data_IF_691953629041
#
_entry.id   IF_691953629041
#
_cell.length_a   1.000
_cell.length_b   1.000
_cell.length_c   1.000
_cell.angle_alpha   90.00
_cell.angle_beta   90.00
_cell.angle_gamma   90.00
#
_symmetry.space_group_name_H-M   'P 1'
#
loop_
_entity.id
_entity.type
_entity.pdbx_description
1 polymer ?
#
# COMPACT_ATOMS: atom_id res chain seq x y z
N UNK A 1 1.46 -2.01 -26.07
CA UNK A 1 2.44 -1.24 -25.20
C UNK A 1 3.45 -1.72 -23.85
N UNK A 2 4.23 -1.02 -24.36
CA UNK A 2 5.43 -1.92 -23.56
C UNK A 2 5.20 -2.04 -21.73
N UNK A 3 4.86 -3.04 -21.03
CA UNK A 3 4.62 -3.35 -20.01
C UNK A 3 5.91 -3.26 -19.43
N UNK A 4 6.10 -1.95 -18.45
CA UNK A 4 7.71 -2.08 -18.15
C UNK A 4 7.88 -2.26 -16.78
N UNK A 5 8.44 -3.14 -16.33
CA UNK A 5 8.76 -3.33 -14.94
C UNK A 5 10.56 -3.05 -14.91
N UNK A 6 10.53 -2.43 -14.46
CA UNK A 6 11.72 -1.63 -13.96
C UNK A 6 12.24 -2.60 -12.76
N UNK A 7 13.08 -3.63 -12.66
CA UNK A 7 13.87 -3.84 -11.72
C UNK A 7 15.04 -3.88 -11.31
N UNK A 8 15.46 -3.09 -10.43
CA UNK A 8 16.96 -2.65 -10.27
C UNK A 8 17.66 -3.22 -9.21
N UNK A 9 17.05 -4.44 -8.51
CA UNK A 9 17.20 -5.41 -7.73
C UNK A 9 18.54 -6.07 -8.19
N UNK A 10 18.67 -6.11 -9.68
CA UNK A 10 20.27 -7.13 -9.89
C UNK A 10 21.25 -6.14 -9.37
N UNK A 11 20.84 -5.14 -9.57
CA UNK A 11 22.32 -4.07 -9.62
C UNK A 11 22.43 -3.58 -8.32
N UNK A 12 21.71 -4.16 -7.15
CA UNK A 12 21.96 -3.91 -5.95
C UNK A 12 22.68 -5.40 -5.34
N UNK A 13 22.35 -6.12 -5.80
CA UNK A 13 23.29 -7.65 -5.76
C UNK A 13 24.59 -7.07 -6.08
N UNK A 14 25.05 -6.58 -7.15
CA UNK A 14 26.51 -6.38 -7.02
C UNK A 14 27.01 -5.21 -6.30
N UNK A 15 26.80 -4.94 -5.62
CA UNK A 15 26.98 -4.30 -4.21
C UNK A 15 27.85 -5.28 -3.22
N UNK A 16 27.40 -6.63 -3.29
CA UNK A 16 27.87 -7.62 -2.33
C UNK A 16 29.07 -8.31 -3.09
N UNK A 17 29.52 -8.20 -4.32
CA UNK A 17 30.59 -8.87 -4.54
C UNK A 17 31.86 -8.53 -4.00
N UNK A 18 32.11 -7.70 -3.64
CA UNK A 18 33.28 -7.17 -2.17
C UNK A 18 33.13 -7.79 -1.10
N UNK A 19 32.20 -8.35 -0.83
CA UNK A 19 31.51 -9.07 0.54
C UNK A 19 31.83 -7.26 2.06
N UNK A 20 31.54 -6.52 1.69
CA UNK A 20 30.56 -5.15 2.34
C UNK A 20 30.39 -3.95 1.57
N UNK A 21 29.36 -3.77 1.98
CA UNK A 21 28.32 -2.35 1.38
C UNK A 21 28.28 -1.34 2.59
N UNK A 22 29.17 -0.02 2.02
CA UNK A 22 29.51 0.73 2.65
C UNK A 22 28.32 2.11 2.11
N UNK A 23 28.06 2.71 3.19
CA UNK A 23 27.40 4.58 2.54
C UNK A 23 27.40 4.56 1.10
N UNK A 24 28.61 5.03 0.86
CA UNK A 24 28.93 4.96 -0.63
C UNK A 24 28.78 4.24 -1.60
N UNK A 25 28.64 3.27 -1.19
CA UNK A 25 28.55 1.94 -2.63
C UNK A 25 26.44 1.99 -2.51
N UNK A 26 26.09 2.24 -1.55
CA UNK A 26 24.30 2.08 -1.47
C UNK A 26 23.70 3.60 -2.11
N UNK A 27 24.51 4.84 -1.80
CA UNK A 27 24.44 6.00 -2.59
C UNK A 27 24.75 5.99 -3.90
N UNK A 28 25.74 5.23 -4.12
CA UNK A 28 25.98 5.19 -5.70
C UNK A 28 25.18 4.01 -6.27
N UNK A 29 23.78 3.36 -5.60
CA UNK A 29 23.47 2.29 -6.19
C UNK A 29 22.18 3.37 -6.63
N UNK A 30 21.90 4.15 -5.43
CA UNK A 30 20.34 4.90 -5.40
C UNK A 30 20.32 6.43 -6.63
N UNK A 31 21.51 6.57 -7.13
CA UNK A 31 22.18 7.54 -7.87
C UNK A 31 21.98 6.99 -9.50
N UNK A 32 21.92 6.07 -9.20
CA UNK A 32 22.42 5.13 -10.66
C UNK A 32 20.98 4.77 -11.22
N UNK A 33 19.51 4.73 -10.11
CA UNK A 33 18.31 4.95 -10.56
C UNK A 33 17.39 5.85 -10.11
N UNK A 34 17.62 7.02 -10.63
CA UNK A 34 16.62 7.78 -9.98
C UNK A 34 14.93 8.00 -10.27
N UNK A 35 14.53 7.28 -11.41
CA UNK A 35 13.02 6.94 -11.36
C UNK A 35 12.65 5.78 -10.57
N UNK A 36 13.59 5.40 -9.70
CA UNK A 36 12.79 4.43 -8.31
C UNK A 36 13.05 5.32 -7.15
N UNK A 37 14.05 5.78 -6.90
CA UNK A 37 14.67 6.79 -5.52
C UNK A 37 14.22 7.97 -5.68
N UNK A 38 13.62 8.55 -6.44
CA UNK A 38 13.46 10.52 -6.54
C UNK A 38 11.83 10.29 -5.72
N UNK A 39 11.36 9.50 -6.05
CA UNK A 39 9.60 10.00 -5.22
C UNK A 39 9.94 9.07 -4.07
N UNK A 40 10.75 7.46 -3.77
CA UNK A 40 10.95 7.49 -2.48
C UNK A 40 11.53 7.88 -1.83
N UNK A 41 12.72 8.39 -1.99
CA UNK A 41 13.35 9.54 -0.91
C UNK A 41 12.45 10.77 -0.63
N UNK A 42 11.96 11.42 -1.56
CA UNK A 42 11.13 12.96 -1.18
C UNK A 42 10.17 12.28 -0.03
N UNK A 43 8.92 11.24 -0.42
CA UNK A 43 7.85 11.16 0.39
C UNK A 43 7.87 10.27 1.27
N UNK A 44 8.49 8.73 1.11
CA UNK A 44 8.22 7.75 1.57
C UNK A 44 9.59 7.38 2.61
N UNK A 45 10.62 7.56 2.51
CA UNK A 45 11.70 7.22 3.49
C UNK A 45 13.08 8.44 3.33
N UNK A 46 13.02 9.17 4.40
CA UNK A 46 13.99 10.70 4.84
C UNK A 46 15.75 10.10 3.95
N UNK A 47 16.06 10.49 3.07
CA UNK A 47 17.72 9.97 3.52
C UNK A 47 18.93 10.56 4.11
N UNK A 48 18.60 9.76 4.83
CA UNK A 48 19.38 10.12 6.41
C UNK A 48 21.27 9.50 6.44
N UNK A 49 21.96 9.75 6.85
CA UNK A 49 22.74 8.86 6.84
C UNK A 49 22.93 7.86 8.05
N UNK A 50 22.21 8.24 9.31
CA UNK A 50 21.28 7.14 10.50
C UNK A 50 20.74 6.22 9.55
N UNK A 51 19.87 6.29 8.63
CA UNK A 51 18.62 5.11 8.38
C UNK A 51 19.48 4.71 7.81
N UNK A 52 20.43 4.90 6.50
CA UNK A 52 21.06 4.28 5.72
C UNK A 52 22.20 3.13 5.91
N UNK A 53 22.95 3.87 7.39
CA UNK A 53 23.52 2.82 7.95
C UNK A 53 22.77 1.72 8.22
N UNK A 54 21.65 2.01 8.96
CA UNK A 54 20.52 1.14 9.57
C UNK A 54 20.01 -0.40 9.12
N UNK A 55 19.84 0.34 7.45
CA UNK A 55 19.50 -0.49 6.37
C UNK A 55 20.47 -1.69 6.40
N UNK A 56 21.90 -1.06 6.07
CA UNK A 56 23.08 -1.61 5.57
C UNK A 56 23.20 -3.15 6.52
N UNK A 57 23.12 -2.72 7.90
CA UNK A 57 23.20 -3.86 8.87
C UNK A 57 21.71 -4.66 8.88
N UNK A 58 20.80 -4.62 8.55
CA UNK A 58 19.72 -4.86 8.10
C UNK A 58 19.41 -6.03 7.24
N UNK A 59 19.88 -5.47 5.99
CA UNK A 59 20.11 -6.00 4.61
C UNK A 59 20.37 -7.66 4.38
N UNK A 60 21.92 -7.92 5.28
CA UNK A 60 22.18 -9.57 5.24
C UNK A 60 21.34 -10.70 5.64
N UNK A 61 19.91 -10.30 6.93
CA UNK A 61 18.87 -11.22 7.05
C UNK A 61 17.65 -11.34 6.36
N UNK A 62 18.10 -10.31 5.35
CA UNK A 62 17.20 -9.94 3.82
C UNK A 62 16.87 -10.16 2.66
N UNK A 63 18.53 -11.08 2.50
CA UNK A 63 18.81 -11.19 0.87
C UNK A 63 18.15 -12.39 0.27
N UNK A 64 17.97 -13.23 0.96
CA UNK A 64 17.47 -14.50 0.28
C UNK A 64 15.93 -13.96 -0.13
N UNK A 65 14.99 -13.59 0.86
CA UNK A 65 13.99 -12.85 0.03
C UNK A 65 13.91 -12.09 -0.55
N UNK A 66 14.54 -11.07 -0.41
CA UNK A 66 14.98 -10.31 -1.82
C UNK A 66 15.50 -10.65 -3.41
N UNK A 67 16.28 -11.92 -2.94
CA UNK A 67 16.37 -12.37 -4.64
C UNK A 67 15.15 -13.47 -4.63
N UNK A 68 14.57 -13.66 -3.81
CA UNK A 68 13.37 -14.49 -3.78
C UNK A 68 12.02 -13.55 -4.50
N UNK A 69 11.99 -12.58 -4.27
CA UNK A 69 11.29 -11.09 -4.55
C UNK A 69 11.69 -11.39 -6.22
N UNK A 70 13.22 -10.45 -6.08
CA UNK A 70 13.02 -10.36 -7.66
C UNK A 70 12.86 -11.62 -8.74
N UNK A 71 13.22 -12.85 -8.63
CA UNK A 71 12.77 -13.58 -9.34
C UNK A 71 11.00 -14.03 -9.76
N UNK A 72 10.53 -13.82 -8.70
CA UNK A 72 8.83 -14.39 -8.69
C UNK A 72 7.83 -13.16 -9.11
N UNK A 73 8.45 -12.03 -8.53
CA UNK A 73 7.47 -10.56 -8.59
C UNK A 73 7.12 -9.77 -9.79
N UNK A 74 7.78 -10.17 -10.72
CA UNK A 74 7.43 -9.73 -12.05
C UNK A 74 7.16 -10.75 -12.74
N UNK A 75 6.90 -12.02 -12.38
CA UNK A 75 5.43 -13.12 -12.88
C UNK A 75 4.48 -13.05 -12.12
N UNK A 76 4.06 -12.57 -10.84
CA UNK A 76 3.40 -12.37 -10.06
C UNK A 76 2.52 -10.73 -10.63
N UNK A 77 3.60 -9.80 -10.79
CA UNK A 77 2.18 -9.13 -11.46
C UNK A 77 1.61 -9.09 -12.99
N UNK A 78 2.76 -9.59 -13.60
CA UNK A 78 2.04 -10.15 -14.75
C UNK A 78 0.94 -11.28 -14.58
N UNK A 79 0.65 -11.77 -13.79
CA UNK A 79 -0.71 -12.46 -13.24
C UNK A 79 -1.74 -11.95 -12.99
N UNK A 80 -1.50 -11.02 -12.16
CA UNK A 80 -2.27 -10.09 -11.47
C UNK A 80 -2.98 -9.12 -12.43
N UNK A 81 -2.28 -8.36 -13.45
CA UNK A 81 -2.56 -7.74 -14.43
C UNK A 81 -3.78 -8.53 -15.27
N UNK A 82 -3.47 -9.68 -15.27
CA UNK A 82 -4.21 -10.22 -16.46
C UNK A 82 -5.89 -10.66 -15.49
N UNK A 83 -5.51 -10.64 -14.28
CA UNK A 83 -6.77 -10.88 -13.08
C UNK A 83 -7.32 -9.45 -13.39
N UNK A 84 -7.33 -8.23 -13.25
CA UNK A 84 -7.94 -7.29 -13.32
C UNK A 84 -8.22 -6.75 -14.43
N UNK A 85 -7.85 -7.53 -16.01
CA UNK A 85 -8.17 -7.54 -17.21
C UNK A 85 -9.19 -8.06 -17.41
N UNK A 86 -9.40 -9.27 -16.72
CA UNK A 86 -10.44 -10.54 -16.99
C UNK A 86 -11.47 -10.25 -16.49
N UNK A 87 -11.26 -9.44 -14.96
CA UNK A 87 -12.35 -9.19 -14.37
C UNK A 87 -13.15 -8.15 -14.81
N UNK A 88 -12.26 -6.84 -14.83
CA UNK A 88 -12.54 -5.17 -14.37
C UNK A 88 -12.19 -5.09 -15.89
N UNK A 89 -11.97 -5.67 -17.16
CA UNK A 89 -11.54 -4.92 -18.11
C UNK A 89 -10.77 -4.06 -18.25
N UNK A 90 -9.77 -3.74 -17.51
CA UNK A 90 -9.13 -3.05 -16.59
C UNK A 90 -7.36 -2.90 -17.51
N UNK A 91 -6.94 -2.14 -18.26
CA UNK A 91 -6.08 -2.57 -18.94
C UNK A 91 -4.69 -1.34 -18.28
N UNK A 92 -3.49 -2.24 -17.44
CA UNK A 92 -2.69 -1.75 -16.66
C UNK A 92 -1.96 -1.12 -17.29
N UNK A 93 -1.91 0.14 -17.25
CA UNK A 93 -0.59 0.67 -17.81
C UNK A 93 0.06 2.09 -17.39
N UNK A 94 0.75 1.15 -16.38
CA UNK A 94 1.81 1.95 -15.07
C UNK A 94 3.38 1.14 -15.19
N UNK A 95 4.04 1.96 -14.78
CA UNK A 95 5.67 0.95 -14.66
C UNK A 95 5.29 0.39 -13.27
N UNK A 96 6.28 -0.69 -13.14
CA UNK A 96 6.92 -1.31 -12.16
C UNK A 96 7.91 -1.44 -11.45
N UNK A 97 8.10 -0.18 -10.22
CA UNK A 97 9.60 -0.32 -9.56
C UNK A 97 10.10 -1.37 -8.95
N UNK A 98 10.99 -2.03 -9.20
CA UNK A 98 11.54 -3.00 -7.76
C UNK A 98 12.79 -2.84 -7.31
N UNK A 99 12.93 -2.16 -6.33
CA UNK A 99 14.08 -1.96 -5.86
C UNK A 99 14.66 -2.10 -4.19
N UNK A 100 15.62 -2.21 -3.87
CA UNK A 100 16.24 -1.94 -2.54
C UNK A 100 15.97 -1.02 -1.81
N UNK A 101 15.07 -0.80 -0.74
CA UNK A 101 15.28 0.95 -0.67
C UNK A 101 15.61 0.65 1.23
N UNK A 102 15.40 1.76 1.48
CA UNK A 102 16.17 1.87 3.51
C UNK A 102 14.66 1.66 4.57
N UNK A 103 14.17 1.00 4.20
CA UNK A 103 13.12 0.05 4.94
C UNK A 103 12.03 1.29 5.44
N UNK A 104 11.86 2.35 4.31
CA UNK A 104 10.57 3.00 4.96
C UNK A 104 8.97 2.59 4.67
N UNK A 105 8.92 2.39 2.87
CA UNK A 105 7.60 1.89 2.71
C UNK A 105 7.56 0.28 2.73
N UNK A 106 6.78 -0.39 2.27
CA UNK A 106 7.23 -1.74 1.90
C UNK A 106 6.48 -1.57 0.45
N UNK A 107 5.45 -0.87 0.07
CA UNK A 107 4.71 -0.59 -1.54
C UNK A 107 4.18 0.86 -1.55
N UNK A 108 3.91 1.08 -2.47
CA UNK A 108 3.30 2.78 -2.49
C UNK A 108 2.97 2.64 -4.54
N UNK A 109 2.10 3.91 -4.46
CA UNK A 109 1.40 4.01 -5.58
C UNK A 109 2.51 5.67 -5.86
N UNK A 110 2.92 5.98 -7.04
CA UNK A 110 3.09 7.33 -7.19
C UNK A 110 2.26 8.69 -6.77
N UNK A 111 2.41 9.63 -6.25
CA UNK A 111 1.64 10.61 -6.17
C UNK A 111 0.52 11.64 -7.49
N UNK A 112 0.82 10.89 -8.55
CA UNK A 112 -0.03 11.09 -9.85
C UNK A 112 -1.26 10.28 -9.58
N UNK A 113 -1.92 10.82 -10.07
CA UNK A 113 -3.75 10.05 -10.12
C UNK A 113 -3.86 8.79 -10.89
N UNK A 114 -2.58 8.69 -12.40
CA UNK A 114 -2.53 7.15 -12.43
C UNK A 114 -0.50 7.53 -12.62
N UNK A 115 -0.67 7.00 -11.22
CA UNK A 115 1.27 7.28 -11.18
C UNK A 115 1.88 5.60 -11.59
N UNK A 116 2.97 5.45 -11.31
CA UNK A 116 3.47 4.33 -11.09
C UNK A 116 3.55 3.44 -9.76
N UNK A 117 3.91 2.12 -10.12
CA UNK A 117 3.63 1.55 -9.16
C UNK A 117 4.98 1.10 -8.57
N UNK A 118 5.39 0.97 -6.89
CA UNK A 118 6.60 1.02 -6.51
C UNK A 118 6.70 0.01 -5.38
N UNK A 119 7.58 -1.05 -5.25
CA UNK A 119 8.00 -2.25 -4.18
C UNK A 119 9.38 -2.45 -4.00
N UNK A 120 9.56 -1.90 -2.65
CA UNK A 120 10.51 -1.97 -2.03
C UNK A 120 10.70 -3.54 -1.77
N UNK A 121 11.27 -4.21 -2.22
CA UNK A 121 11.57 -5.58 -1.66
C UNK A 121 12.03 -6.04 -0.45
N UNK A 122 13.12 -5.09 0.57
CA UNK A 122 13.62 -5.20 2.15
C UNK A 122 12.71 -5.65 2.66
N UNK A 123 11.10 -4.84 2.41
CA UNK A 123 10.05 -4.93 3.53
C UNK A 123 8.78 -5.61 2.81
N UNK A 124 9.14 -6.51 1.88
CA UNK A 124 8.28 -7.56 1.19
C UNK A 124 8.56 -8.81 2.58
N UNK A 125 7.29 -9.68 2.09
CA UNK A 125 7.19 -11.11 2.34
C UNK A 125 7.88 -11.95 1.29
N UNK A 126 8.48 -12.82 1.16
CA UNK A 126 8.89 -13.77 -0.20
C UNK A 126 7.84 -14.58 -0.63
N UNK A 127 7.01 -15.22 0.64
CA UNK A 127 5.13 -15.62 0.06
C UNK A 127 5.17 -15.20 -1.00
N UNK A 128 4.76 -16.08 -1.70
CA UNK A 128 3.91 -16.19 -3.47
C UNK A 128 2.31 -14.96 -2.84
N UNK A 129 1.94 -15.62 -2.11
CA UNK A 129 0.26 -15.31 -1.74
C UNK A 129 0.48 -13.92 -1.03
N UNK A 130 1.32 -13.30 -0.36
CA UNK A 130 1.15 -12.37 0.03
C UNK A 130 2.07 -11.22 -1.23
N UNK A 131 2.57 -11.69 -1.48
CA UNK A 131 3.23 -10.80 -3.21
C UNK A 131 1.62 -10.90 -3.98
N UNK A 132 1.26 -11.55 -4.28
CA UNK A 132 -0.35 -11.62 -5.09
C UNK A 132 -1.48 -10.80 -4.34
N UNK A 133 -1.22 -10.63 -3.36
CA UNK A 133 -2.25 -9.56 -2.57
C UNK A 133 -1.75 -8.49 -2.79
N UNK A 134 -0.53 -7.47 -2.25
CA UNK A 134 -0.09 -6.41 -2.42
C UNK A 134 0.14 -5.95 -3.51
N UNK A 135 0.74 -6.75 -4.91
CA UNK A 135 0.06 -6.70 -6.05
C UNK A 135 -1.08 -5.94 -6.82
N UNK A 136 -2.44 -6.86 -6.33
CA UNK A 136 -3.43 -6.86 -6.58
C UNK A 136 -4.02 -5.31 -5.53
N UNK A 137 -3.69 -4.97 -4.18
CA UNK A 137 -3.84 -3.68 -3.71
C UNK A 137 -3.40 -2.45 -4.30
N UNK A 138 -2.33 -2.42 -4.71
CA UNK A 138 -1.52 -1.31 -5.68
C UNK A 138 -2.13 -0.83 -6.80
N UNK A 139 -1.86 -1.97 -7.23
CA UNK A 139 -3.24 -1.57 -8.82
C UNK A 139 -4.56 -1.40 -8.50
N UNK A 140 -5.01 -1.71 -7.32
CA UNK A 140 -6.23 -1.52 -6.94
C UNK A 140 -6.75 0.04 -6.93
N UNK A 141 -5.50 0.46 -6.28
CA UNK A 141 -5.58 2.18 -6.03
C UNK A 141 -5.66 2.73 -7.47
N UNK A 142 -5.04 2.07 -9.00
CA UNK A 142 -4.87 3.18 -9.58
C UNK A 142 -6.27 2.77 -10.63
N UNK A 143 -6.65 1.84 -10.34
CA UNK A 143 -7.89 0.85 -11.20
C UNK A 143 -9.01 2.15 -10.66
N UNK A 144 -8.89 1.82 -8.74
CA UNK A 144 -10.41 2.93 -8.36
C UNK A 144 -10.03 4.19 -9.01
N UNK A 145 -8.88 5.13 -9.06
CA UNK A 145 -8.63 6.18 -9.55
C UNK A 145 -9.21 6.31 -11.20
N UNK A 146 -8.93 5.56 -12.00
CA UNK A 146 -9.66 5.50 -13.07
C UNK A 146 -10.99 5.61 -13.49
N UNK A 147 -11.95 4.19 -12.33
CA UNK A 147 -13.20 4.49 -12.26
C UNK A 147 -13.84 5.90 -11.97
N UNK A 148 -13.15 6.25 -11.25
CA UNK A 148 -13.43 7.66 -10.52
C UNK A 148 -13.39 9.00 -11.68
N UNK A 149 -12.44 8.99 -12.23
CA UNK A 149 -12.05 10.05 -13.25
C UNK A 149 -13.06 9.65 -14.46
N UNK A 150 -13.57 8.43 -14.81
CA UNK A 150 -14.50 8.10 -15.66
C UNK A 150 -15.39 8.72 -15.16
N UNK A 151 -15.97 8.55 -13.98
CA UNK A 151 -17.50 8.45 -13.25
C UNK A 151 -17.18 10.45 -12.75
N UNK A 152 -16.68 11.47 -13.28
CA UNK A 152 -16.52 12.73 -13.52
C UNK A 152 -15.91 13.32 -11.87
N UNK A 153 -14.91 12.70 -11.45
CA UNK A 153 -14.10 13.34 -10.23
C UNK A 153 -13.33 14.00 -10.55
N UNK A 154 -13.46 15.37 -9.99
CA UNK A 154 -12.75 16.95 -9.90
C UNK A 154 -11.45 16.38 -8.62
N UNK A 155 -10.44 16.07 -9.40
CA UNK A 155 -9.30 15.99 -8.79
C UNK A 155 -8.58 17.17 -7.91
N UNK A 156 -8.97 18.49 -8.70
CA UNK A 156 -8.85 20.06 -8.13
C UNK A 156 -9.27 19.96 -6.86
N UNK A 157 -10.80 18.94 -6.42
CA UNK A 157 -11.32 19.25 -4.76
C UNK A 157 -11.11 18.14 -4.34
N UNK A 158 -10.04 17.22 -4.46
CA UNK A 158 -10.03 15.84 -3.95
C UNK A 158 -9.28 16.74 -2.29
N UNK A 159 -9.92 15.77 -1.13
CA UNK A 159 -8.81 16.19 0.06
C UNK A 159 -8.13 15.19 0.43
N UNK A 160 -7.42 15.23 -0.59
CA UNK A 160 -6.35 13.80 -0.64
C UNK A 160 -5.65 13.81 1.44
N UNK A 161 -5.76 14.59 2.22
CA UNK A 161 -5.29 14.34 3.67
C UNK A 161 -6.37 14.51 4.21
N UNK A 162 -7.35 14.54 4.02
CA UNK A 162 -8.54 13.87 4.83
C UNK A 162 -8.52 12.54 5.34
N UNK A 163 -8.19 12.36 6.56
CA UNK A 163 -8.00 10.61 6.61
C UNK A 163 -9.27 10.33 6.42
N UNK A 164 -10.95 10.34 5.96
CA UNK A 164 -11.99 9.85 5.76
C UNK A 164 -11.39 9.75 4.04
N UNK A 165 -10.69 9.94 3.02
CA UNK A 165 -10.19 9.90 1.82
C UNK A 165 -9.13 8.41 2.33
N UNK A 166 -8.45 8.95 2.95
CA UNK A 166 -7.35 7.52 3.57
C UNK A 166 -8.03 6.29 3.41
N UNK A 167 -9.11 6.23 4.59
CA UNK A 167 -9.86 4.95 5.24
C UNK A 167 -10.38 5.07 3.76
N UNK A 168 -11.34 5.44 2.50
CA UNK A 168 -11.94 4.74 1.89
C UNK A 168 -11.27 4.35 1.02
N UNK A 169 -9.77 4.88 0.51
CA UNK A 169 -9.16 4.62 -0.36
C UNK A 169 -8.18 3.21 -0.09
N UNK A 170 -7.84 3.19 1.09
CA UNK A 170 -7.69 1.89 1.53
C UNK A 170 -8.02 0.76 1.70
N UNK A 171 -9.38 0.96 2.15
CA UNK A 171 -10.25 -0.20 2.14
C UNK A 171 -11.04 -0.29 0.83
N UNK A 172 -11.23 0.19 -0.35
CA UNK A 172 -11.48 0.04 -1.72
C UNK A 172 -10.28 -0.65 -2.25
N UNK A 173 -9.22 -0.46 -2.03
CA UNK A 173 -7.53 -1.40 -2.79
C UNK A 173 -8.14 -2.84 -1.95
N UNK A 174 -8.16 -2.25 -0.27
CA UNK A 174 -8.28 -3.75 0.13
C UNK A 174 -9.43 -4.74 -0.26
N UNK A 175 -10.42 -4.35 -0.34
CA UNK A 175 -11.34 -4.98 -0.99
C UNK A 175 -11.22 -5.80 -2.38
N UNK A 176 -10.69 -4.85 -3.43
CA UNK A 176 -10.08 -5.14 -4.63
C UNK A 176 -9.70 -6.30 -4.77
N UNK A 177 -8.14 -6.46 -3.67
CA UNK A 177 -7.40 -7.21 -3.67
C UNK A 177 -7.90 -8.68 -3.07
N UNK A 178 -9.13 -8.62 -2.15
CA UNK A 178 -9.55 -10.08 -1.90
C UNK A 178 -10.74 -10.69 -3.24
N UNK A 179 -11.09 -9.39 -4.10
CA UNK A 179 -11.83 -10.02 -5.13
C UNK A 179 -10.65 -10.30 -6.18
N UNK A 180 -9.45 -9.98 -6.43
CA UNK A 180 -8.69 -10.55 -7.26
C UNK A 180 -7.82 -11.35 -7.20
N UNK A 181 -7.55 -11.54 -5.75
CA UNK A 181 -6.76 -12.91 -4.93
C UNK A 181 -7.96 -13.61 -3.32
N UNK A 182 -8.04 -14.56 -4.17
CA UNK A 182 -9.25 -15.19 -3.59
C UNK A 182 -8.76 -16.43 -2.40
N UNK A 183 -9.84 -16.52 -1.66
CA UNK A 183 -9.26 -18.29 -1.01
C UNK A 183 -7.85 -17.65 0.11
N UNK A 184 -7.06 -16.59 0.81
CA UNK A 184 -6.75 -16.53 1.74
C UNK A 184 -7.14 -16.58 2.93
N UNK A 185 -6.19 -16.25 4.28
CA UNK A 185 -6.60 -16.26 5.22
C UNK A 185 -6.82 -14.37 5.55
N UNK A 186 -8.04 -14.25 6.11
CA UNK A 186 -8.43 -12.70 6.19
C UNK A 186 -6.99 -11.31 6.26
N UNK A 187 -6.06 -12.69 7.69
CA UNK A 187 -5.29 -11.17 7.84
C UNK A 187 -4.58 -10.89 6.72
N UNK A 188 -4.19 -11.87 6.13
CA UNK A 188 -3.07 -12.03 5.03
C UNK A 188 -3.57 -10.62 4.17
N UNK A 189 -4.50 -10.00 3.85
CA UNK A 189 -5.16 -8.93 2.93
C UNK A 189 -4.88 -7.53 3.88
N UNK A 190 -4.76 -7.68 5.23
CA UNK A 190 -4.75 -6.70 5.64
C UNK A 190 -2.84 -6.14 6.19
N UNK A 191 -2.06 -7.50 6.61
CA UNK A 191 -0.72 -7.29 6.64
C UNK A 191 0.19 -7.82 5.97
N UNK A 192 -0.71 -8.39 4.89
CA UNK A 192 0.84 -9.21 3.61
C UNK A 192 1.89 -9.75 4.40
N UNK A 193 1.38 -10.59 5.38
CA UNK A 193 1.99 -11.83 5.81
C UNK A 193 1.38 -12.82 6.19
N UNK A 194 1.78 -13.88 6.81
CA UNK A 194 1.74 -14.89 8.01
C UNK A 194 1.21 -14.44 9.12
N UNK A 195 1.92 -13.50 10.25
CA UNK A 195 1.85 -12.77 11.41
C UNK A 195 0.49 -12.33 11.88
N UNK A 196 -0.50 -11.61 10.31
CA UNK A 196 -1.57 -10.72 10.98
C UNK A 196 -2.62 -11.33 11.79
N UNK A 197 -2.68 -12.49 11.76
CA UNK A 197 -3.83 -13.06 12.90
C UNK A 197 -3.98 -12.50 14.06
N UNK A 198 -2.83 -11.87 14.88
CA UNK A 198 -3.08 -11.75 15.84
C UNK A 198 -4.08 -10.32 16.09
N UNK A 199 -3.63 -9.21 15.02
CA UNK A 199 -3.49 -8.12 14.89
C UNK A 199 -4.82 -7.90 14.50
N UNK A 200 -5.48 -8.97 13.73
CA UNK A 200 -6.68 -8.98 13.27
C UNK A 200 -7.96 -9.52 13.64
N UNK A 201 -7.44 -10.41 14.98
CA UNK A 201 -8.40 -10.92 16.48
C UNK A 201 -8.67 -9.35 17.21
N UNK A 202 -7.83 -8.42 17.30
CA UNK A 202 -8.01 -7.48 17.93
C UNK A 202 -8.93 -6.90 17.73
N UNK A 203 -8.82 -6.57 16.10
CA UNK A 203 -9.10 -5.69 15.28
C UNK A 203 -11.10 -5.79 15.50
N UNK A 204 -11.65 -7.10 15.58
CA UNK A 204 -12.53 -7.54 15.22
C UNK A 204 -13.37 -7.52 16.81
N UNK A 205 -12.46 -7.60 17.86
CA UNK A 205 -12.85 -8.11 18.89
C UNK A 205 -12.77 -6.37 19.82
N UNK A 206 -12.50 -5.95 19.32
CA UNK A 206 -12.45 -4.00 19.37
C UNK A 206 -13.23 -3.05 18.53
N UNK A 207 -14.10 -3.33 17.61
CA UNK A 207 -13.94 -2.86 16.39
C UNK A 207 -14.50 -1.22 16.78
N UNK A 208 -15.82 -1.32 17.63
CA UNK A 208 -16.71 -0.47 18.26
C UNK A 208 -16.12 0.28 19.20
N UNK A 209 -14.92 -0.07 19.62
CA UNK A 209 -14.09 0.50 20.36
C UNK A 209 -12.67 1.40 19.27
N UNK A 210 -12.29 0.61 18.46
CA UNK A 210 -11.48 1.58 17.31
C UNK A 210 -12.46 2.36 16.41
N UNK A 211 -13.83 2.45 16.06
CA UNK A 211 -14.46 3.10 15.17
C UNK A 211 -14.70 4.31 16.16
N UNK A 212 -15.00 4.22 17.36
CA UNK A 212 -15.02 5.59 18.37
C UNK A 212 -14.05 6.32 18.30
N UNK A 213 -12.80 5.71 18.71
CA UNK A 213 -11.42 6.25 18.93
C UNK A 213 -11.53 7.10 17.59
N UNK A 214 -11.23 6.49 16.39
CA UNK A 214 -11.08 6.60 15.22
C UNK A 214 -11.70 8.47 14.86
N UNK A 215 -12.78 8.49 14.76
CA UNK A 215 -13.81 9.31 15.32
C UNK A 215 -13.70 10.25 16.11
N UNK A 216 -13.33 9.81 17.27
CA UNK A 216 -12.64 11.39 18.29
C UNK A 216 -11.32 11.67 17.54
N UNK A 217 -10.47 11.13 17.18
CA UNK A 217 -9.06 11.84 16.88
C UNK A 217 -9.75 12.28 15.67
N UNK A 218 -10.71 12.66 14.93
CA UNK A 218 -11.04 13.14 13.36
C UNK A 218 -11.48 14.40 14.00
N UNK A 219 -12.48 14.38 15.02
CA UNK A 219 -13.35 15.66 15.21
C UNK A 219 -12.18 16.64 16.58
N UNK A 220 -11.17 15.76 16.75
CA UNK A 220 -9.97 16.66 17.49
C UNK A 220 -9.18 17.40 16.96
N UNK A 221 -8.99 17.18 15.73
CA UNK A 221 -8.23 17.36 14.70
C UNK A 221 -7.33 16.40 14.47
N UNK A 222 -6.91 16.57 13.25
CA UNK A 222 -5.69 15.21 12.55
C UNK A 222 -4.40 15.50 12.61
N UNK A 223 -3.05 14.71 12.87
CA UNK A 223 -2.16 15.25 12.94
C UNK A 223 -1.04 13.74 13.06
N UNK A 224 0.19 14.00 12.49
CA UNK A 224 1.01 13.15 12.14
C UNK A 224 1.04 12.11 12.92
N UNK A 225 1.15 11.78 14.32
CA UNK A 225 0.53 10.82 15.37
C UNK A 225 -0.32 10.21 14.84
N UNK A 226 -1.40 10.31 14.51
CA UNK A 226 -2.63 10.06 14.58
C UNK A 226 -2.28 9.03 13.40
N UNK A 227 -2.04 10.16 11.83
CA UNK A 227 -1.69 9.45 10.75
C UNK A 227 -0.76 7.88 10.58
N UNK A 228 0.32 8.13 11.78
CA UNK A 228 0.88 7.21 12.11
C UNK A 228 0.51 6.04 12.91
N UNK A 229 -0.83 6.13 13.72
CA UNK A 229 -1.37 5.31 14.38
C UNK A 229 -2.37 4.34 13.23
N UNK A 230 -2.86 5.19 12.74
CA UNK A 230 -4.11 4.56 11.66
C UNK A 230 -3.76 3.95 10.49
N UNK A 231 -2.79 4.76 9.47
CA UNK A 231 -2.00 4.27 8.30
C UNK A 231 -0.63 3.49 8.10
N UNK A 232 0.40 3.65 9.06
CA UNK A 232 1.66 4.31 8.63
C UNK A 232 1.81 2.32 9.56
N UNK A 233 3.03 1.99 8.79
CA UNK A 233 3.42 1.03 9.02
C UNK A 233 4.58 0.58 10.47
N UNK A 234 4.90 1.58 10.56
CA UNK A 234 5.31 2.41 11.88
C UNK A 234 4.48 2.00 13.26
N UNK A 235 2.98 1.98 12.86
CA UNK A 235 1.51 2.01 14.08
C UNK A 235 1.66 3.12 14.44
N UNK A 236 1.01 3.28 15.59
CA UNK A 236 1.13 3.59 16.93
C UNK A 236 0.64 2.71 18.03
N UNK A 237 0.83 3.50 19.55
CA UNK A 237 0.96 3.15 20.80
C UNK A 237 -0.49 2.53 21.24
N UNK A 238 -1.11 3.21 21.17
CA UNK A 238 -2.59 3.05 21.37
C UNK A 238 -3.47 1.33 21.33
N UNK A 239 -2.90 1.01 20.20
CA UNK A 239 -3.88 -0.27 20.48
C UNK A 239 -2.39 -1.41 20.14
N UNK A 240 -1.14 -1.47 19.84
CA UNK A 240 -0.54 -1.91 19.82
C UNK A 240 -0.01 -2.29 18.15
N UNK A 241 -0.92 -2.19 17.25
CA UNK A 241 -1.26 -2.60 16.07
C UNK A 241 -1.26 -1.46 14.66
N UNK A 242 -0.38 -1.73 13.74
CA UNK A 242 -0.76 -1.13 12.50
C UNK A 242 -1.31 -1.32 11.35
N UNK A 243 -1.95 -0.39 10.52
CA UNK A 243 -3.08 -0.40 9.46
C UNK A 243 -4.71 -0.64 9.85
N UNK A 244 -4.79 0.15 11.39
CA UNK A 244 -6.09 -0.27 11.66
C UNK A 244 -6.85 0.59 10.95
N UNK A 245 -6.24 1.72 10.02
CA UNK A 245 -7.43 2.24 9.04
C UNK A 245 -7.69 1.17 7.89
N UNK A 246 -6.93 0.39 7.19
CA UNK A 246 -7.26 -0.20 6.44
C UNK A 246 -8.38 -1.67 6.75
N UNK A 247 -8.58 -2.03 8.01
CA UNK A 247 -9.48 -2.22 8.78
C UNK A 247 -10.67 -1.84 8.72
N UNK A 248 -10.73 -0.52 9.30
CA UNK A 248 -12.05 -0.10 8.85
C UNK A 248 -12.59 0.18 7.86
N UNK A 249 -11.45 1.18 6.90
CA UNK A 249 -11.76 1.30 5.34
C UNK A 249 -12.50 0.21 4.62
N UNK A 250 -12.10 -1.29 4.57
CA UNK A 250 -12.67 -2.57 4.77
C UNK A 250 -13.76 -2.41 4.86
N UNK A 251 -14.45 -2.41 6.19
CA UNK A 251 -15.67 -2.36 6.75
C UNK A 251 -16.66 -1.54 6.56
N UNK A 252 -16.09 -0.27 6.02
CA UNK A 252 -17.26 0.64 5.34
C UNK A 252 -17.27 0.61 4.45
N UNK A 253 -16.02 -0.02 3.65
CA UNK A 253 -16.62 -0.44 2.14
C UNK A 253 -17.12 -1.41 1.82
N UNK A 254 -17.35 -2.83 2.32
CA UNK A 254 -18.31 -3.71 2.60
C UNK A 254 -19.66 -2.91 2.92
N UNK A 255 -19.24 -2.21 3.80
CA UNK A 255 -21.09 -1.89 4.35
C UNK A 255 -21.26 -0.83 2.82
N UNK A 256 -21.01 -0.13 2.20
CA UNK A 256 -21.25 0.72 1.22
C UNK A 256 -22.00 -0.03 0.01
N UNK A 257 -21.12 -1.39 0.13
CA UNK A 257 -21.10 -2.33 -0.95
C UNK A 257 -22.39 -3.01 -1.04
N UNK A 258 -22.85 -3.53 0.07
CA UNK A 258 -23.92 -3.99 0.40
C UNK A 258 -24.87 -3.46 0.64
N UNK A 259 -24.81 -1.83 1.14
CA UNK A 259 -25.88 -1.06 1.35
C UNK A 259 -26.42 -0.49 -0.72
N UNK A 260 -25.21 -0.02 -1.53
CA UNK A 260 -25.49 0.37 -2.56
C UNK A 260 -25.37 -0.40 -4.04
N UNK A 261 -24.97 -1.49 -3.78
CA UNK A 261 -24.33 -2.02 -4.53
C UNK A 261 -22.69 -1.84 -5.17
N UNK A 262 -21.55 -2.78 -5.88
CA UNK A 262 -20.31 -2.50 -6.02
C UNK A 262 -19.84 -1.25 -6.99
N UNK A 263 -20.84 -0.89 -8.02
CA UNK A 263 -20.47 0.21 -8.75
C UNK A 263 -20.57 1.47 -8.12
N UNK A 264 -21.95 1.64 -7.38
CA UNK A 264 -21.76 2.56 -6.77
C UNK A 264 -20.89 2.91 -5.25
N UNK A 265 -20.77 1.96 -4.75
CA UNK A 265 -19.02 2.34 -4.21
C UNK A 265 -17.76 2.26 -4.54
N UNK A 266 -17.91 1.89 -5.65
CA UNK A 266 -16.24 2.39 -6.17
C UNK A 266 -16.77 3.80 -6.95
N UNK A 267 -17.54 4.27 -6.86
CA UNK A 267 -18.14 6.04 -7.53
C UNK A 267 -18.52 6.90 -6.98
N UNK A 268 -18.56 6.03 -5.23
CA UNK A 268 -19.23 7.02 -3.85
C UNK A 268 -18.59 8.53 -4.19
N UNK A 269 -17.37 8.43 -3.86
CA UNK A 269 -16.72 9.47 -3.34
C UNK A 269 -16.43 10.88 -4.67
N UNK A 270 -16.83 10.07 -6.08
CA UNK A 270 -17.18 10.85 -7.20
C UNK A 270 -18.60 11.83 -7.20
N UNK A 271 -19.52 11.37 -6.67
CA UNK A 271 -20.78 11.69 -6.26
C UNK A 271 -21.36 12.54 -5.25
N UNK A 272 -20.34 11.63 -3.70
CA UNK A 272 -21.10 12.19 -2.42
C UNK A 272 -20.33 12.67 -1.31
N UNK A 273 -20.67 13.33 -0.63
CA UNK A 273 -19.93 13.57 0.39
C UNK A 273 -19.36 12.53 0.73
N UNK A 274 -18.12 12.30 0.95
CA UNK A 274 -17.18 11.15 1.16
C UNK A 274 -17.32 10.84 2.75
N UNK A 275 -16.96 12.10 3.43
CA UNK A 275 -16.38 12.53 4.79
C UNK A 275 -17.40 12.41 5.68
N UNK A 276 -18.65 12.85 4.88
CA UNK A 276 -19.95 13.04 5.54
C UNK A 276 -20.69 11.64 6.35
N UNK A 277 -20.55 10.86 5.16
CA UNK A 277 -21.00 9.72 4.86
C UNK A 277 -19.98 8.46 6.07
N UNK A 278 -18.59 8.74 5.81
CA UNK A 278 -17.55 7.82 6.55
C UNK A 278 -17.84 8.48 7.98
N UNK A 279 -18.25 9.49 8.55
CA UNK A 279 -18.67 10.14 9.86
C UNK A 279 -19.81 9.40 10.44
N UNK A 280 -21.19 9.09 9.47
CA UNK A 280 -22.40 9.20 9.66
C UNK A 280 -22.31 7.14 10.46
N UNK A 281 -21.22 6.72 9.44
CA UNK A 281 -21.48 5.27 9.52
C UNK A 281 -20.33 5.08 10.81
N UNK A 282 -19.39 5.48 11.10
CA UNK A 282 -18.32 5.73 12.43
C UNK A 282 -19.38 5.52 13.77
N UNK A 283 -20.83 6.57 13.71
CA UNK A 283 -21.11 6.28 14.84
C UNK A 283 -22.78 5.43 14.84
N UNK A 284 -22.69 4.76 14.27
CA UNK A 284 -23.57 3.27 14.34
C UNK A 284 -23.10 2.52 14.97
#
# INVERSE_FOLDING_TARGET
>A
MNKMINNTIPSFFQLFDNNHIGLDDLNNYYDKHPEAFEEYFKFHCPKTEERLSNAIDKYPVKLEDILIISETLPSIIQEVIERYRAQFGFEVNVTFHLFVGGFGSNAFVEREIIGDIFFAAEKLSSEREHLRVIVAHEIGHIYHNVVLQENGMDWTKAEWTDPAVSLYREGVATYLSQQIVKGLRESVYYSYSSDGDPSLQCYKENEEHIKKRFLQDYVKGWTDEKDKEWFRLSGGNHFGYNRLGYFLGTSYMEYIVHTLGESEALTFWSKNNLNESVMEWLQK
#
